data_IF_581892269700
#
_entry.id   IF_581892269700
#
_cell.length_a   1.000
_cell.length_b   1.000
_cell.length_c   1.000
_cell.angle_alpha   90.00
_cell.angle_beta   90.00
_cell.angle_gamma   90.00
#
_symmetry.space_group_name_H-M   'P 1'
#
loop_
_entity.id
_entity.type
_entity.pdbx_description
1 polymer ?
#
# COMPACT_ATOMS: atom_id res chain seq x y z
N UNK A 1 23.19 -19.47 10.39
CA UNK A 1 22.80 -18.05 10.32
C UNK A 1 21.45 -17.95 11.23
N UNK A 2 21.30 -17.62 11.94
CA UNK A 2 19.91 -17.25 12.84
C UNK A 2 19.69 -16.58 12.09
N UNK A 3 18.11 -16.96 11.16
CA UNK A 3 16.68 -16.07 10.89
C UNK A 3 16.69 -14.82 12.26
N UNK A 4 16.77 -13.60 11.76
CA UNK A 4 16.50 -12.28 12.61
C UNK A 4 14.82 -12.48 12.19
N UNK A 5 14.45 -13.17 13.89
CA UNK A 5 12.79 -12.80 13.51
C UNK A 5 11.96 -11.59 13.67
N UNK A 6 11.94 -10.57 12.71
CA UNK A 6 11.44 -9.16 12.75
C UNK A 6 10.15 -9.34 13.30
N UNK A 7 10.42 -8.98 14.62
CA UNK A 7 8.59 -8.68 15.75
C UNK A 7 8.24 -7.72 15.17
N UNK A 8 7.33 -8.00 14.18
CA UNK A 8 6.50 -6.25 13.94
C UNK A 8 5.86 -6.17 15.49
N UNK A 9 5.82 -5.01 16.05
CA UNK A 9 5.65 -4.49 16.90
C UNK A 9 4.71 -3.76 16.36
N UNK A 10 2.88 -4.40 16.57
CA UNK A 10 1.88 -3.37 16.33
C UNK A 10 2.25 -2.36 17.03
N UNK A 11 2.29 -1.29 17.03
CA UNK A 11 2.36 0.22 17.61
C UNK A 11 0.73 0.50 18.37
N UNK A 12 0.87 0.57 19.31
CA UNK A 12 -0.96 0.74 19.95
C UNK A 12 -1.12 2.09 19.48
N UNK A 13 -1.51 2.08 18.66
CA UNK A 13 -1.59 3.59 18.07
C UNK A 13 -3.56 4.42 19.24
N UNK A 14 -3.31 5.25 19.52
CA UNK A 14 -4.33 6.39 20.25
C UNK A 14 -5.58 5.56 19.87
N UNK A 15 -6.48 5.59 20.54
CA UNK A 15 -7.58 5.50 20.17
C UNK A 15 -8.22 6.06 19.01
N UNK A 16 -8.05 7.16 19.17
CA UNK A 16 -8.37 8.80 18.25
C UNK A 16 -7.52 8.70 16.75
N UNK A 17 -6.30 7.83 16.45
CA UNK A 17 -5.75 7.80 15.52
C UNK A 17 -6.15 6.28 14.65
N UNK A 18 -7.24 4.82 15.07
CA UNK A 18 -7.41 4.47 14.97
C UNK A 18 -7.64 3.91 12.83
N UNK A 19 -8.01 5.42 12.66
CA UNK A 19 -8.46 5.05 11.13
C UNK A 19 -6.88 4.89 10.43
N UNK A 20 -5.72 5.09 11.16
CA UNK A 20 -4.67 5.53 10.36
C UNK A 20 -4.12 3.53 9.94
N UNK A 21 -4.58 2.76 10.65
CA UNK A 21 -4.34 1.77 10.84
C UNK A 21 -5.39 1.29 9.44
N UNK A 22 -6.23 1.50 9.26
CA UNK A 22 -6.74 1.03 8.09
C UNK A 22 -6.36 1.31 6.56
N UNK A 23 -5.89 2.79 6.69
CA UNK A 23 -5.49 3.49 5.67
C UNK A 23 -4.29 2.82 5.42
N UNK A 24 -3.07 2.49 6.69
CA UNK A 24 -2.11 1.58 5.50
C UNK A 24 -2.13 0.65 5.40
N UNK A 25 -2.94 -0.30 5.23
CA UNK A 25 -3.16 -1.37 4.83
C UNK A 25 -4.09 -1.76 3.66
N UNK A 26 -4.71 -0.66 3.28
CA UNK A 26 -5.75 -0.79 1.75
C UNK A 26 -4.75 -0.30 0.74
N UNK A 27 -3.93 -0.67 0.17
CA UNK A 27 -3.50 0.07 -0.78
C UNK A 27 -3.65 0.90 -2.25
N UNK A 28 -4.99 1.21 -1.51
CA UNK A 28 -5.50 2.52 -2.46
C UNK A 28 -4.30 3.90 -2.00
N UNK A 29 -3.67 3.82 -1.28
CA UNK A 29 -2.78 4.83 -0.87
C UNK A 29 -1.73 4.74 -1.32
N UNK A 30 -1.27 4.00 -2.68
CA UNK A 30 -0.23 4.14 -3.76
C UNK A 30 -0.71 4.83 -4.74
N UNK A 31 -1.86 5.29 -4.93
CA UNK A 31 -2.21 6.08 -6.22
C UNK A 31 -2.83 7.55 -5.55
N UNK A 32 -3.42 7.09 -4.51
CA UNK A 32 -4.43 8.39 -3.67
C UNK A 32 -3.30 9.10 -2.95
N UNK A 33 -3.39 10.32 -3.65
CA UNK A 33 -2.02 11.12 -3.20
C UNK A 33 -2.40 12.03 -1.74
N UNK A 34 -3.46 12.31 -1.81
CA UNK A 34 -4.20 12.83 -0.08
C UNK A 34 -3.57 11.86 0.99
N UNK A 35 -4.15 10.61 0.95
CA UNK A 35 -3.51 9.85 1.40
C UNK A 35 -1.82 9.50 1.62
N UNK A 36 -0.86 9.86 0.95
CA UNK A 36 0.45 9.85 0.72
C UNK A 36 0.87 11.04 2.12
N UNK A 37 0.37 12.04 1.60
CA UNK A 37 0.51 14.10 2.19
C UNK A 37 0.33 13.08 3.49
N UNK A 38 -0.66 12.77 3.89
CA UNK A 38 -1.87 12.86 5.35
C UNK A 38 -0.01 11.64 6.02
N UNK A 39 0.40 10.85 5.27
CA UNK A 39 1.25 9.88 6.02
C UNK A 39 2.76 10.57 6.21
N UNK A 40 3.10 11.31 5.14
CA UNK A 40 4.50 12.05 5.01
C UNK A 40 4.33 13.25 5.80
N UNK A 41 2.96 13.45 6.83
CA UNK A 41 2.81 14.55 7.56
C UNK A 41 3.08 14.25 9.16
N UNK A 42 3.21 13.20 8.77
CA UNK A 42 3.20 12.26 10.71
C UNK A 42 5.10 12.38 10.76
N UNK A 43 5.91 12.08 9.78
CA UNK A 43 7.19 12.77 10.03
C UNK A 43 7.84 12.05 8.55
N UNK A 44 8.43 13.29 7.76
CA UNK A 44 8.67 13.96 6.60
C UNK A 44 10.00 12.69 6.48
N UNK A 45 11.07 13.08 7.44
CA UNK A 45 12.06 12.50 7.69
C UNK A 45 12.14 10.77 7.49
N UNK A 46 11.15 9.78 8.48
CA UNK A 46 10.88 8.94 8.46
C UNK A 46 10.00 8.73 7.30
N UNK A 47 8.76 8.96 6.47
CA UNK A 47 8.17 8.65 5.78
C UNK A 47 9.51 7.81 4.27
N UNK A 48 10.62 9.31 3.86
CA UNK A 48 11.27 8.68 3.26
C UNK A 48 12.20 7.69 3.77
N UNK A 49 12.51 7.59 4.77
CA UNK A 49 13.86 6.67 5.42
C UNK A 49 12.81 5.04 5.13
N UNK A 50 11.41 4.80 5.24
CA UNK A 50 10.67 4.29 5.39
C UNK A 50 10.25 3.44 3.85
N UNK A 51 10.22 3.93 2.93
CA UNK A 51 10.62 3.80 1.72
C UNK A 51 8.95 4.04 1.30
N UNK A 52 8.50 4.94 1.98
CA UNK A 52 6.91 5.81 1.65
C UNK A 52 6.24 4.90 1.59
N UNK A 53 6.52 3.84 2.79
CA UNK A 53 5.60 2.93 3.57
C UNK A 53 4.57 3.24 5.24
N UNK A 54 3.32 2.93 4.52
CA UNK A 54 2.42 3.49 5.55
C UNK A 54 2.81 2.67 6.77
N UNK A 55 2.68 1.41 6.59
CA UNK A 55 2.66 -0.07 7.52
C UNK A 55 4.26 0.17 8.66
N UNK A 56 5.29 0.44 7.94
CA UNK A 56 6.77 0.82 8.10
C UNK A 56 7.15 1.56 9.05
N UNK A 57 6.17 2.60 8.62
CA UNK A 57 6.29 4.25 9.39
C UNK A 57 5.63 4.40 10.35
N UNK A 58 4.71 3.33 10.66
CA UNK A 58 3.55 3.31 12.10
C UNK A 58 4.35 2.46 12.61
N UNK A 59 5.13 1.64 12.14
CA UNK A 59 5.93 0.69 13.28
C UNK A 59 7.58 1.38 13.77
N UNK A 60 7.25 2.89 13.27
CA UNK A 60 9.44 3.60 13.98
C UNK A 60 8.63 4.92 14.33
N UNK A 61 7.26 5.35 14.10
CA UNK A 61 6.86 6.97 14.62
C UNK A 61 7.15 6.53 16.88
N UNK A 62 7.52 7.56 17.05
CA UNK A 62 7.59 7.61 18.52
C UNK A 62 5.90 7.59 18.88
N UNK A 63 5.90 7.02 20.33
CA UNK A 63 4.79 7.55 20.95
C UNK A 63 4.23 8.57 20.75
N UNK A 64 5.50 9.06 21.58
CA UNK A 64 5.30 10.60 21.59
C UNK A 64 4.38 11.52 20.72
N UNK A 65 5.06 11.23 19.35
CA UNK A 65 4.46 12.10 17.90
C UNK A 65 3.06 11.45 17.65
N UNK A 66 2.77 10.14 17.63
CA UNK A 66 1.35 9.72 18.20
C UNK A 66 0.48 10.63 19.03
N UNK A 67 0.98 10.92 20.20
CA UNK A 67 0.39 12.04 21.00
C UNK A 67 0.15 12.96 20.92
N UNK A 68 0.72 13.62 20.41
CA UNK A 68 1.14 15.24 19.70
C UNK A 68 -0.03 15.40 18.56
N UNK A 69 -0.21 14.31 17.80
CA UNK A 69 -0.92 14.09 16.44
C UNK A 69 -2.37 13.66 16.97
N UNK A 70 -2.36 12.89 18.22
CA UNK A 70 -3.87 12.95 18.46
C UNK A 70 -4.44 14.02 19.25
N UNK A 71 -3.68 15.15 19.22
CA UNK A 71 -4.03 16.58 19.77
C UNK A 71 -4.38 17.33 18.90
N UNK A 72 -3.93 17.15 17.60
CA UNK A 72 -4.02 17.81 16.58
C UNK A 72 -4.90 17.99 16.09
N UNK A 73 -5.81 18.75 15.91
CA UNK A 73 -7.18 19.14 15.31
C UNK A 73 -7.35 18.82 13.68
N UNK A 74 -6.73 20.03 13.04
CA UNK A 74 -6.08 19.93 11.74
C UNK A 74 -6.04 18.34 11.09
N UNK A 75 -4.51 17.41 11.83
CA UNK A 75 -4.65 16.55 11.88
C UNK A 75 -5.60 15.32 11.31
N UNK A 76 -6.67 15.41 12.64
CA UNK A 76 -7.29 14.42 12.86
C UNK A 76 -8.80 14.92 11.99
N UNK A 77 -8.43 16.20 11.24
CA UNK A 77 -10.11 16.33 10.44
C UNK A 77 -9.58 15.87 9.07
N UNK A 78 -8.62 16.01 8.48
CA UNK A 78 -7.58 15.35 8.01
C UNK A 78 -7.63 13.86 7.32
N UNK A 79 -7.55 13.20 8.53
CA UNK A 79 -7.74 11.43 8.92
C UNK A 79 -9.19 11.27 8.76
N UNK A 80 -9.95 11.96 9.73
CA UNK A 80 -11.36 11.41 9.69
C UNK A 80 -12.21 11.58 7.87
N UNK A 81 -11.72 12.71 7.24
CA UNK A 81 -12.07 13.43 5.59
C UNK A 81 -11.56 11.95 4.78
N UNK A 82 -10.12 11.42 5.45
CA UNK A 82 -9.59 10.47 4.18
C UNK A 82 -10.19 8.90 4.53
N UNK A 83 -10.45 8.69 6.44
CA UNK A 83 -11.17 7.34 6.29
C UNK A 83 -12.42 7.61 5.79
N UNK A 84 -13.34 8.71 5.79
CA UNK A 84 -14.96 8.59 4.96
C UNK A 84 -14.56 7.95 3.58
N UNK A 85 -13.69 9.01 2.94
CA UNK A 85 -13.60 9.07 1.39
C UNK A 85 -12.86 7.72 1.35
N UNK A 86 -11.97 6.75 1.72
CA UNK A 86 -12.07 5.18 1.92
C UNK A 86 -13.52 4.43 1.75
N UNK A 87 -14.23 5.03 2.78
CA UNK A 87 -15.22 4.41 3.18
C UNK A 87 -16.40 4.24 1.81
N UNK A 88 -16.07 5.61 1.45
CA UNK A 88 -17.17 5.92 0.22
C UNK A 88 -16.89 5.16 -1.19
N UNK A 89 -15.50 5.31 -1.37
CA UNK A 89 -14.63 4.74 -2.21
C UNK A 89 -14.94 3.00 -2.02
N UNK A 90 -15.20 2.22 -1.22
CA UNK A 90 -15.09 1.25 -1.44
C UNK A 90 -16.80 0.62 -0.96
N UNK A 91 -17.50 1.22 -1.06
CA UNK A 91 -19.21 1.24 -0.47
C UNK A 91 -19.82 1.93 -1.95
N UNK A 92 -19.92 2.92 -2.11
CA UNK A 92 -20.59 3.65 -3.76
C UNK A 92 -20.51 2.41 -4.60
N UNK A 93 -21.51 2.50 -5.38
CA UNK A 93 -21.99 1.96 -6.82
C UNK A 93 -20.87 2.89 -7.87
N UNK A 94 -20.27 2.15 -8.61
CA UNK A 94 -19.27 2.58 -9.43
C UNK A 94 -19.69 2.21 -10.95
N UNK A 95 -19.45 2.35 -11.92
CA UNK A 95 -19.26 2.40 -13.17
C UNK A 95 -20.00 1.02 -13.83
N UNK A 96 -19.06 0.06 -12.82
CA UNK A 96 -19.73 -1.49 -13.00
C UNK A 96 -20.83 -1.98 -12.70
N UNK A 97 -21.58 -1.84 -11.28
CA UNK A 97 -22.57 -1.58 -10.62
C UNK A 97 -24.01 -1.14 -11.41
N UNK A 98 -23.38 0.66 -11.90
CA UNK A 98 -24.19 1.21 -12.77
C UNK A 98 -24.20 0.17 -14.12
N UNK A 99 -23.64 -0.08 -14.85
CA UNK A 99 -24.22 -1.03 -16.01
C UNK A 99 -25.12 -2.39 -15.70
N UNK A 100 -24.79 -2.58 -14.39
CA UNK A 100 -25.28 -3.88 -13.82
C UNK A 100 -26.48 -3.76 -13.57
N UNK A 101 -27.08 -2.50 -13.04
CA UNK A 101 -28.40 -1.90 -12.57
C UNK A 101 -29.09 -1.15 -13.83
N UNK A 102 -28.36 -1.15 -14.59
CA UNK A 102 -28.85 -1.13 -15.90
C UNK A 102 -29.53 -1.98 -17.21
N UNK A 103 -28.73 -3.51 -16.87
CA UNK A 103 -29.72 -4.32 -17.45
C UNK A 103 -28.35 -4.70 -17.86
N UNK A 104 -26.94 -4.74 -18.14
CA UNK A 104 -26.21 -4.84 -19.09
C UNK A 104 -25.53 -6.57 -18.39
N UNK A 105 -25.53 -7.30 -19.43
CA UNK A 105 -25.05 -8.51 -18.84
C UNK A 105 -23.60 -8.44 -18.64
N UNK A 106 -23.11 -8.79 -17.48
CA UNK A 106 -21.56 -8.43 -16.79
C UNK A 106 -21.21 -9.69 -16.12
N UNK A 107 -19.78 -10.21 -16.22
CA UNK A 107 -19.64 -11.11 -15.52
C UNK A 107 -19.89 -10.92 -14.03
N UNK A 108 -19.94 -11.63 -13.09
CA UNK A 108 -19.56 -11.72 -11.57
C UNK A 108 -18.58 -11.59 -10.98
N UNK A 109 -17.03 -12.32 -11.90
CA UNK A 109 -15.76 -11.84 -11.63
C UNK A 109 -14.94 -12.45 -12.17
N UNK A 110 -13.99 -11.64 -12.64
CA UNK A 110 -12.61 -11.88 -13.30
C UNK A 110 -11.67 -12.24 -12.20
N UNK A 111 -11.27 -13.32 -13.38
CA UNK A 111 -9.70 -13.74 -12.67
C UNK A 111 -8.65 -13.21 -13.65
N UNK A 112 -7.73 -12.88 -13.27
CA UNK A 112 -6.72 -11.85 -13.98
C UNK A 112 -5.19 -12.57 -13.25
N UNK A 113 -4.30 -13.52 -14.11
CA UNK A 113 -3.51 -14.19 -13.90
C UNK A 113 -2.37 -13.51 -14.50
N UNK A 114 -1.25 -12.98 -13.72
CA UNK A 114 -0.16 -12.45 -14.24
C UNK A 114 1.22 -12.72 -13.24
N UNK A 115 2.13 -13.12 -13.49
CA UNK A 115 3.56 -13.42 -13.04
C UNK A 115 4.26 -12.38 -12.01
N UNK A 116 3.88 -10.73 -12.71
CA UNK A 116 3.49 -9.95 -11.87
C UNK A 116 3.09 -9.43 -11.43
N UNK A 117 2.80 -8.07 -10.39
CA UNK A 117 1.68 -7.21 -9.85
C UNK A 117 2.74 -6.09 -9.55
N UNK A 118 3.05 -4.97 -9.65
CA UNK A 118 3.42 -3.71 -9.63
C UNK A 118 2.52 -2.61 -8.79
N UNK A 119 1.99 -3.03 -8.30
CA UNK A 119 0.60 -2.28 -7.22
C UNK A 119 0.77 -1.02 -6.35
N UNK A 120 2.21 -1.14 -5.80
CA UNK A 120 2.71 -0.18 -4.83
C UNK A 120 4.51 -1.10 -4.72
N UNK A 121 5.71 -0.06 -4.32
CA UNK A 121 6.81 -0.28 -4.61
C UNK A 121 7.15 -1.05 -3.08
N UNK A 122 6.40 -1.05 -2.27
CA UNK A 122 6.39 -1.88 -0.85
C UNK A 122 5.89 -3.25 -1.02
N UNK A 123 5.70 -3.56 -1.87
CA UNK A 123 4.89 -5.56 -2.64
C UNK A 123 5.86 -5.15 -4.15
N UNK A 124 6.98 -5.50 -3.56
CA UNK A 124 7.72 -5.88 -4.81
C UNK A 124 7.34 -7.35 -5.11
N UNK A 125 6.51 -7.06 -5.86
CA UNK A 125 6.61 -8.64 -6.81
C UNK A 125 6.33 -7.91 -8.42
N UNK A 126 7.53 -7.28 -8.81
CA UNK A 126 7.66 -6.92 -10.19
C UNK A 126 8.71 -6.96 -10.39
N UNK A 127 9.37 -6.97 -11.70
CA UNK A 127 10.90 -6.74 -12.30
C UNK A 127 10.66 -5.61 -13.64
N UNK A 128 9.66 -5.66 -13.98
CA UNK A 128 9.36 -4.54 -15.06
C UNK A 128 8.17 -4.21 -15.56
N UNK A 129 8.16 -3.80 -16.80
CA UNK A 129 6.87 -3.30 -17.29
C UNK A 129 5.89 -3.97 -17.66
N UNK A 130 6.10 -5.09 -17.51
CA UNK A 130 5.04 -6.34 -17.05
C UNK A 130 4.19 -6.32 -15.92
N UNK A 131 4.75 -5.89 -15.08
CA UNK A 131 4.22 -6.18 -13.52
C UNK A 131 3.19 -4.87 -13.17
N UNK A 132 4.42 -3.76 -13.86
CA UNK A 132 3.72 -1.86 -13.50
C UNK A 132 2.14 -2.25 -14.49
N UNK A 133 2.48 -2.19 -15.62
CA UNK A 133 1.13 -2.87 -16.72
C UNK A 133 0.06 -3.38 -15.54
N UNK A 134 0.81 -4.54 -15.17
CA UNK A 134 -0.33 -5.65 -14.54
C UNK A 134 -1.12 -4.58 -13.30
N UNK A 135 -0.40 -4.28 -12.70
CA UNK A 135 -1.10 -3.42 -11.55
C UNK A 135 -1.99 -1.78 -11.79
N UNK A 136 -1.11 -1.58 -13.18
CA UNK A 136 -2.28 -0.35 -13.10
C UNK A 136 -3.76 -0.72 -13.70
N UNK A 137 -3.80 -1.79 -14.33
CA UNK A 137 -4.78 -2.48 -14.46
C UNK A 137 -5.81 -2.91 -13.30
N UNK A 138 -4.98 -3.45 -11.77
CA UNK A 138 -5.71 -3.37 -10.95
C UNK A 138 -6.33 -2.38 -9.80
N UNK A 139 -5.94 -0.73 -10.57
CA UNK A 139 -5.79 0.55 -10.04
C UNK A 139 -7.11 0.65 -10.60
N UNK A 140 -6.95 0.75 -12.33
CA UNK A 140 -8.30 0.86 -13.59
C UNK A 140 -9.38 0.15 -12.95
N UNK A 141 -9.19 -1.26 -12.29
CA UNK A 141 -10.11 -2.10 -12.33
C UNK A 141 -10.84 -1.75 -11.21
N UNK A 142 -9.96 -1.02 -10.11
CA UNK A 142 -10.75 -0.77 -8.54
C UNK A 142 -11.18 0.52 -9.21
N UNK A 143 -11.18 1.48 -9.38
CA UNK A 143 -11.98 2.61 -9.66
C UNK A 143 -13.33 2.15 -10.68
N UNK A 144 -12.89 1.63 -11.38
CA UNK A 144 -14.49 1.45 -12.20
C UNK A 144 -15.18 0.32 -11.26
N UNK A 145 -14.87 -0.45 -10.41
CA UNK A 145 -15.40 -0.92 -9.71
C UNK A 145 -15.85 -2.36 -9.82
N UNK A 146 -14.73 -3.26 -10.93
CA UNK A 146 -14.44 -4.28 -11.42
C UNK A 146 -14.57 -5.45 -10.43
N UNK A 147 -15.10 -6.45 -10.38
CA UNK A 147 -15.20 -7.86 -9.87
C UNK A 147 -13.72 -8.60 -10.09
N UNK A 148 -12.83 -7.44 -9.82
CA UNK A 148 -11.67 -8.51 -10.64
C UNK A 148 -10.58 -9.35 -9.58
N UNK A 149 -10.17 -10.21 -9.72
CA UNK A 149 -9.36 -10.81 -8.42
C UNK A 149 -7.77 -11.24 -9.50
N UNK A 150 -6.84 -10.49 -8.92
CA UNK A 150 -5.83 -10.77 -9.60
C UNK A 150 -4.83 -11.68 -8.63
N UNK A 151 -4.76 -12.90 -9.79
CA UNK A 151 -3.63 -13.94 -9.11
C UNK A 151 -2.76 -14.10 -9.74
N UNK A 152 -1.78 -13.98 -8.77
CA UNK A 152 -0.23 -14.52 -9.16
C UNK A 152 0.57 -15.50 -8.41
N UNK A 153 1.77 -15.22 -8.08
CA UNK A 153 3.14 -15.84 -6.64
C UNK A 153 3.76 -14.86 -6.13
N UNK A 154 3.41 -15.38 -4.92
CA UNK A 154 4.77 -14.84 -3.86
C UNK A 154 6.29 -15.11 -4.15
N UNK A 155 6.61 -14.18 -4.71
CA UNK A 155 8.70 -14.25 -4.47
C UNK A 155 8.64 -13.88 -3.31
N UNK A 156 9.70 -14.84 -2.24
CA UNK A 156 10.67 -14.84 -1.46
C UNK A 156 11.37 -13.83 -1.71
N UNK A 157 11.72 -14.09 -2.91
CA UNK A 157 12.68 -12.83 -3.13
C UNK A 157 12.55 -11.85 -4.52
N UNK A 158 11.96 -10.70 -4.76
CA UNK A 158 11.60 -10.29 -5.37
C UNK A 158 12.78 -10.23 -6.38
N UNK A 159 12.54 -8.63 -6.97
CA UNK A 159 13.74 -8.03 -8.15
C UNK A 159 14.86 -7.99 -7.07
N UNK A 160 15.99 -7.96 -7.74
CA UNK A 160 17.03 -7.75 -6.97
C UNK A 160 17.32 -5.58 -6.89
N UNK A 161 17.85 -5.42 -6.03
CA UNK A 161 18.76 -4.50 -5.57
C UNK A 161 19.70 -3.89 -6.20
N UNK A 162 20.01 -2.76 -6.99
CA UNK A 162 20.79 -2.57 -7.85
C UNK A 162 22.05 -1.60 -7.48
N UNK A 163 23.19 -1.74 -7.04
CA UNK A 163 24.29 -1.43 -6.57
C UNK A 163 25.37 -0.94 -7.42
N UNK A 164 26.41 0.26 -7.66
CA UNK A 164 27.38 0.25 -8.86
C UNK A 164 28.61 0.30 -7.41
N UNK A 165 29.48 -0.63 -7.92
CA UNK A 165 30.75 -0.70 -7.48
C UNK A 165 31.10 0.65 -7.63
N UNK A 166 32.77 1.43 -6.93
CA UNK A 166 33.67 2.27 -7.06
C UNK A 166 34.15 1.91 -8.52
N UNK A 167 34.29 1.14 -9.31
CA UNK A 167 34.80 0.76 -10.51
C UNK A 167 33.52 0.77 -12.17
N UNK A 168 32.14 0.79 -11.61
CA UNK A 168 31.49 0.78 -12.20
C UNK A 168 30.88 -0.60 -12.60
N UNK A 169 31.09 -1.66 -12.03
CA UNK A 169 29.93 -3.00 -11.84
C UNK A 169 29.52 -2.93 -11.44
N UNK A 170 27.89 -3.69 -11.98
CA UNK A 170 26.63 -3.66 -11.23
C UNK A 170 27.08 -4.98 -9.83
N UNK A 171 26.39 -4.63 -8.92
CA UNK A 171 26.17 -5.87 -7.48
C UNK A 171 25.02 -5.57 -7.39
N UNK A 172 24.79 -7.09 -7.44
CA UNK A 172 22.74 -7.26 -7.45
C UNK A 172 22.61 -7.70 -5.72
N UNK A 173 22.01 -6.77 -4.91
CA UNK A 173 21.50 -8.04 -3.51
C UNK A 173 19.86 -8.12 -3.88
N UNK A 174 19.59 -9.21 -3.37
CA UNK A 174 18.52 -10.19 -3.46
C UNK A 174 17.81 -10.12 -1.92
N UNK A 175 17.37 -9.00 -1.49
CA UNK A 175 16.60 -8.80 -0.15
C UNK A 175 15.72 -10.09 0.30
N UNK A 176 15.35 -10.54 1.51
CA UNK A 176 14.03 -11.73 1.61
C UNK A 176 12.96 -10.92 2.06
N UNK A 177 12.23 -11.47 0.62
CA UNK A 177 10.97 -10.33 1.81
C UNK A 177 10.03 -10.57 2.89
N UNK A 178 9.51 -10.39 3.94
CA UNK A 178 8.88 -10.98 5.25
C UNK A 178 7.97 -10.93 4.70
N UNK A 179 7.07 -11.84 4.60
CA UNK A 179 5.49 -11.72 4.65
C UNK A 179 4.81 -11.49 5.61
N UNK A 180 5.36 -11.42 6.85
CA UNK A 180 4.46 -10.72 8.01
C UNK A 180 4.85 -9.25 8.18
N UNK A 181 5.46 -8.65 7.64
CA UNK A 181 6.16 -7.40 7.06
C UNK A 181 5.18 -6.25 6.53
N UNK A 182 4.31 -7.23 5.23
CA UNK A 182 3.51 -6.27 3.80
C UNK A 182 2.57 -6.04 4.41
N UNK A 183 1.61 -4.90 3.44
CA UNK A 183 0.08 -4.59 3.97
C UNK A 183 -0.67 -5.63 3.64
#
# INVERSE_FOLDING_TARGET
MKALRRFTVRTHLPERLGALARLSINLRWSWDKPTQDLFASIDPELWTHTGQDPVALLGVVTPKRLDELAEDQSFLDRLDQLAADLDDYLTRPMWYQEQQAAGAAMPTGIGYFSMEFGVAEVLPNYSGGLGILAGDHLKSASDLGLPLIGVGLYYRSGYFRQSLTADGWQHENYPSIDPQGLP
#
